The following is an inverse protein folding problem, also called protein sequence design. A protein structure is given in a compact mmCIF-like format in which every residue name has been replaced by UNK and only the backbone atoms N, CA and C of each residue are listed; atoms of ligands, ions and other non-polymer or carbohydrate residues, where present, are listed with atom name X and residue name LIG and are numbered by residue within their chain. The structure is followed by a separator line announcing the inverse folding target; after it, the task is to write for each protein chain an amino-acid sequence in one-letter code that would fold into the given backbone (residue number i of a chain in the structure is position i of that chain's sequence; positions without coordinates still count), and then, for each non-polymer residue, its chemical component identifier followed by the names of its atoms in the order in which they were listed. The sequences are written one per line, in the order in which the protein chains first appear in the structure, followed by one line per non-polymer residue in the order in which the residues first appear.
data_IF_535807266468
#
_entry.id   IF_535807266468
#
_cell.length_a   1.000
_cell.length_b   1.000
_cell.length_c   1.000
_cell.angle_alpha   90.00
_cell.angle_beta   90.00
_cell.angle_gamma   90.00
#
_symmetry.space_group_name_H-M   'P 1'
#
loop_
_entity.id
_entity.type
_entity.pdbx_description
1 polymer ?
#
# COMPACT_ATOMS: atom_id res chain seq x y z
N UNK A 1 -0.87 -8.01 9.56
CA UNK A 1 -2.19 -7.31 8.93
C UNK A 1 -2.30 -7.98 7.64
N UNK A 2 -3.49 -8.41 7.16
CA UNK A 2 -3.95 -9.34 6.28
C UNK A 2 -4.37 -8.35 5.08
N UNK A 3 -5.14 -9.16 3.35
CA UNK A 3 -5.33 -7.85 2.38
C UNK A 3 -6.52 -7.35 2.71
N UNK A 4 -7.10 -8.24 3.48
CA UNK A 4 -9.00 -7.17 3.65
C UNK A 4 -8.58 -5.52 4.45
N UNK A 5 -7.83 -6.20 6.00
CA UNK A 5 -7.09 -4.82 6.34
C UNK A 5 -6.50 -3.74 5.61
N UNK A 6 -5.53 -4.33 4.83
CA UNK A 6 -4.65 -2.96 3.67
C UNK A 6 -5.81 -2.20 3.24
N UNK A 7 -6.71 -3.03 2.35
CA UNK A 7 -7.93 -2.29 1.42
C UNK A 7 -8.93 -1.47 2.25
N UNK A 8 -8.73 -1.48 3.34
CA UNK A 8 -9.65 -0.46 4.78
C UNK A 8 -9.28 0.59 4.69
N UNK A 9 -7.69 0.47 4.71
CA UNK A 9 -7.03 1.76 5.16
C UNK A 9 -6.51 2.96 3.72
N UNK A 10 -6.12 4.35 3.82
CA UNK A 10 -6.38 5.17 2.90
C UNK A 10 -4.64 4.89 2.55
N UNK A 11 -3.76 4.64 3.70
CA UNK A 11 -2.39 4.78 3.17
C UNK A 11 -1.75 3.79 4.41
N UNK A 12 -0.67 3.01 4.05
CA UNK A 12 0.01 1.70 4.23
C UNK A 12 1.43 2.51 4.13
N UNK A 13 2.73 1.46 5.48
CA UNK A 13 3.87 1.45 5.48
C UNK A 13 4.56 1.18 4.04
N UNK A 14 5.50 1.29 3.57
CA UNK A 14 6.45 0.62 2.23
C UNK A 14 6.35 -1.22 2.96
N UNK A 15 7.19 -1.34 3.88
CA UNK A 15 7.16 -2.80 4.04
C UNK A 15 5.60 -3.19 4.18
N UNK A 16 4.61 -2.63 4.98
CA UNK A 16 3.38 -3.80 5.10
C UNK A 16 2.87 -4.02 3.34
N UNK A 17 3.14 -2.73 2.16
CA UNK A 17 2.36 -2.92 1.12
C UNK A 17 3.17 -4.01 0.22
N UNK A 18 4.35 -3.80 0.70
CA UNK A 18 5.44 -5.11 -0.07
C UNK A 18 5.12 -6.55 -0.04
N UNK A 19 5.00 -6.36 1.66
CA UNK A 19 4.33 -7.90 2.18
C UNK A 19 2.89 -8.59 1.91
N UNK A 20 2.47 -7.29 1.75
CA UNK A 20 0.61 -7.78 1.34
C UNK A 20 0.27 -7.69 0.12
N UNK A 21 0.87 -6.80 -0.60
CA UNK A 21 0.26 -6.98 -2.15
C UNK A 21 1.05 -7.84 -3.11
N UNK A 22 2.69 -7.72 -2.47
CA UNK A 22 3.71 -8.17 -3.63
C UNK A 22 4.33 -9.59 -2.84
N UNK A 23 4.25 -9.86 -1.91
CA UNK A 23 4.89 -11.17 -0.96
C UNK A 23 6.61 -10.51 -0.82
N UNK A 24 6.49 -9.16 -0.55
CA UNK A 24 7.72 -9.31 -0.66
C UNK A 24 8.52 -8.67 1.05
N UNK A 25 9.79 -9.03 0.94
CA UNK A 25 10.61 -8.99 2.16
C UNK A 25 10.54 -7.58 2.51
N UNK A 26 11.04 -6.74 3.90
CA UNK A 26 11.10 -5.58 4.27
C UNK A 26 12.24 -4.54 2.97
N UNK A 27 13.45 -4.88 2.84
CA UNK A 27 14.18 -4.29 1.80
C UNK A 27 14.00 -4.55 0.56
N UNK A 28 13.62 -5.50 -0.02
CA UNK A 28 13.09 -5.53 -1.14
C UNK A 28 11.54 -4.50 -1.60
N UNK A 29 10.76 -4.32 -0.48
CA UNK A 29 9.72 -3.31 -0.30
C UNK A 29 10.74 -2.01 -0.15
N UNK A 30 11.25 -1.74 0.47
CA UNK A 30 12.14 -0.29 0.15
C UNK A 30 12.63 -0.21 -0.77
N UNK A 31 13.64 -1.39 -1.55
CA UNK A 31 13.82 -1.09 -3.32
C UNK A 31 13.40 -0.66 -4.29
N UNK A 32 11.72 -1.70 -4.01
CA UNK A 32 10.75 -1.15 -4.87
C UNK A 32 10.31 -0.18 -5.16
N UNK A 33 10.26 0.55 -3.85
CA UNK A 33 9.26 1.81 -3.59
C UNK A 33 10.40 2.81 -4.21
N UNK A 34 12.04 2.49 -3.76
CA UNK A 34 12.99 3.35 -4.51
C UNK A 34 13.16 3.40 -6.39
N UNK A 35 12.56 2.48 -6.75
CA UNK A 35 12.35 2.12 -8.44
C UNK A 35 11.23 3.00 -8.46
N UNK A 36 10.26 2.89 -8.02
CA UNK A 36 8.88 3.70 -8.24
C UNK A 36 8.12 2.57 -8.89
N UNK A 37 8.14 1.13 -8.85
CA UNK A 37 7.58 -0.19 -8.54
C UNK A 37 5.85 0.23 -8.06
N UNK A 38 6.30 0.18 -7.00
CA UNK A 38 4.86 0.89 -6.29
C UNK A 38 4.72 2.45 -5.95
N UNK A 39 3.53 2.82 -5.65
CA UNK A 39 3.04 4.55 -5.70
C UNK A 39 3.70 4.62 -4.41
N UNK A 40 4.39 5.90 -4.25
CA UNK A 40 4.88 6.33 -3.07
C UNK A 40 4.62 7.65 -2.80
N UNK A 41 4.03 8.28 -1.26
CA UNK A 41 3.70 9.86 -1.12
C UNK A 41 4.66 10.07 0.02
N UNK A 42 5.46 11.10 0.21
CA UNK A 42 6.19 11.53 1.49
C UNK A 42 5.35 12.63 1.91
N UNK A 43 4.97 12.39 3.12
CA UNK A 43 4.18 13.00 4.18
C UNK A 43 4.79 13.32 5.30
N UNK A 44 5.33 14.51 5.89
CA UNK A 44 6.02 14.40 6.81
C UNK A 44 7.27 14.12 7.42
N UNK A 45 8.19 13.76 5.86
CA UNK A 45 9.49 12.94 6.49
C UNK A 45 8.92 11.65 6.60
N UNK A 46 7.68 10.69 6.53
CA UNK A 46 7.33 9.38 6.10
C UNK A 46 6.93 8.88 4.57
N UNK A 47 7.68 8.08 4.56
CA UNK A 47 7.47 7.28 2.83
C UNK A 47 6.40 5.97 3.09
N UNK A 48 5.50 6.59 2.67
CA UNK A 48 3.96 5.81 2.55
C UNK A 48 3.43 5.19 1.27
N UNK A 49 2.15 4.37 1.52
CA UNK A 49 2.30 3.94 0.25
C UNK A 49 1.09 3.84 0.12
N UNK A 50 -0.24 4.44 -0.67
CA UNK A 50 -1.46 4.67 -0.94
C UNK A 50 -2.05 3.32 -1.47
N UNK A 51 -3.29 2.65 -1.00
CA UNK A 51 -3.44 1.57 -1.18
C UNK A 51 -4.63 1.61 -2.75
N UNK A 52 -5.33 2.28 -2.26
CA UNK A 52 -6.14 2.78 -3.68
C UNK A 52 -5.55 2.58 -5.10
N UNK A 53 -4.38 3.16 -5.86
CA UNK A 53 -3.58 2.56 -6.86
C UNK A 53 -2.86 1.56 -6.82
N UNK A 54 -2.59 1.39 -5.98
CA UNK A 54 -1.69 -0.15 -5.73
C UNK A 54 -3.30 -1.02 -6.10
N UNK A 55 -4.40 -1.24 -5.27
CA UNK A 55 -5.17 -1.84 -5.78
C UNK A 55 -6.07 -2.07 -7.27
N UNK A 56 -6.17 -0.76 -7.15
CA UNK A 56 -6.03 -0.48 -9.31
C UNK A 56 -5.14 -1.42 -10.01
N UNK A 57 -3.98 -1.26 -9.95
CA UNK A 57 -2.75 -1.78 -10.52
C UNK A 57 -2.57 -3.21 -10.32
N UNK A 58 -3.38 -3.97 -9.47
CA UNK A 58 -3.34 -5.36 -9.26
C UNK A 58 -5.05 -5.91 -9.70
N UNK A 59 -5.69 -4.94 -9.83
CA UNK A 59 -7.04 -5.68 -10.58
C UNK A 59 -7.73 -5.80 -9.23
N UNK A 60 -7.84 -5.10 -8.10
CA UNK A 60 -8.36 -5.51 -6.89
C UNK A 60 -9.83 -4.67 -6.69
N UNK A 61 -10.44 -5.09 -6.55
CA UNK A 61 -11.56 -3.95 -5.70
C UNK A 61 -11.19 -3.94 -4.43
N UNK A 62 -11.27 -2.31 -4.82
CA UNK A 62 -11.30 -1.59 -3.26
C UNK A 62 -12.50 -1.30 -2.85
N UNK A 63 -13.28 -2.43 -1.71
CA UNK A 63 -13.95 -2.02 -0.81
C UNK A 63 -14.02 -0.84 0.01
N UNK A 64 -14.17 0.05 -0.65
CA UNK A 64 -13.98 1.29 0.11
C UNK A 64 -14.99 1.29 1.27
N UNK A 65 -14.39 0.89 2.84
CA UNK A 65 -15.38 1.33 4.30
C UNK A 65 -16.09 2.85 3.83
N UNK A 66 -17.03 2.90 3.73
CA UNK A 66 -18.17 4.12 3.36
C UNK A 66 -18.10 4.43 5.47
N UNK A 67 -17.47 5.51 5.51
CA UNK A 67 -17.98 5.93 6.81
C UNK A 67 -19.15 6.39 7.08
N UNK A 68 -19.81 5.76 7.96
CA UNK A 68 -21.70 5.86 8.44
C UNK A 68 -21.14 7.16 9.00
N UNK A 69 -21.74 8.43 8.88
CA UNK A 69 -22.28 10.02 9.38
C UNK A 69 -22.50 8.98 10.82
#
# INVERSE_FOLDING_TARGET
MTLTEALSRATVSVPEAGKVFYDLGRNASYDAAKRGDMPTVTIGGKIRVPVAPVAIKLGLQVTAVRAAA
#
